data_IF_258137452785
#
_entry.id   IF_258137452785
#
_cell.length_a   1.000
_cell.length_b   1.000
_cell.length_c   1.000
_cell.angle_alpha   90.00
_cell.angle_beta   90.00
_cell.angle_gamma   90.00
#
_symmetry.space_group_name_H-M   'P 1'
#
loop_
_entity.id
_entity.type
_entity.pdbx_description
1 polymer ?
#
# COMPACT_ATOMS: atom_id res chain seq x y z
N UNK A 1 26.37 6.73 5.41
CA UNK A 1 25.34 6.02 5.53
C UNK A 1 24.64 5.40 4.06
N UNK A 2 25.00 3.89 4.00
CA UNK A 2 24.33 3.25 2.99
C UNK A 2 22.94 3.56 3.15
N UNK A 3 22.27 3.75 2.11
CA UNK A 3 20.97 3.51 1.78
C UNK A 3 20.83 2.44 1.08
N UNK A 4 21.03 1.25 1.48
CA UNK A 4 20.36 -0.24 1.83
C UNK A 4 19.33 -0.62 1.47
N UNK A 5 18.26 -0.27 0.36
CA UNK A 5 16.66 -0.55 0.47
C UNK A 5 16.64 -2.04 0.87
N UNK A 6 16.07 -2.28 1.49
CA UNK A 6 14.96 -3.49 2.22
C UNK A 6 14.73 -4.44 1.11
N UNK A 7 14.58 -6.00 1.43
CA UNK A 7 13.94 -6.94 0.80
C UNK A 7 12.55 -7.01 1.18
N UNK A 8 11.37 -7.77 0.34
CA UNK A 8 10.44 -8.34 0.82
C UNK A 8 10.70 -9.33 2.21
N UNK A 9 9.82 -9.06 2.95
CA UNK A 9 10.08 -9.59 4.35
C UNK A 9 10.72 -8.95 5.63
N UNK A 10 12.05 -8.40 5.08
CA UNK A 10 12.21 -7.44 6.21
C UNK A 10 11.49 -6.51 7.56
N UNK A 11 11.93 -5.93 8.15
CA UNK A 11 11.13 -5.21 9.07
C UNK A 11 11.70 -3.78 9.11
N UNK A 12 10.65 -3.03 8.34
CA UNK A 12 10.49 -1.27 7.97
C UNK A 12 9.46 -0.50 9.22
N UNK A 13 10.38 1.04 9.25
CA UNK A 13 9.46 1.77 9.71
C UNK A 13 9.05 2.32 9.01
N UNK A 14 9.48 2.84 7.62
CA UNK A 14 8.67 3.31 6.44
C UNK A 14 8.96 2.58 4.97
N UNK A 15 7.69 3.00 4.51
CA UNK A 15 7.96 2.51 2.32
C UNK A 15 9.14 2.89 2.00
N UNK A 16 9.52 4.04 2.83
CA UNK A 16 10.89 4.62 2.02
C UNK A 16 12.27 3.64 1.97
N UNK A 17 12.09 2.86 3.08
CA UNK A 17 13.21 2.30 3.21
C UNK A 17 13.01 0.59 2.23
N UNK A 18 11.62 -0.14 1.85
CA UNK A 18 11.57 -1.22 1.21
C UNK A 18 11.99 -0.69 -0.35
N UNK A 19 12.51 -1.45 -0.99
CA UNK A 19 12.46 -1.48 -2.56
C UNK A 19 11.63 -1.86 -3.35
N UNK A 20 10.85 -2.43 -2.93
CA UNK A 20 9.00 -2.44 -3.26
C UNK A 20 8.00 -0.94 -2.70
N UNK A 21 8.85 -0.30 -1.92
CA UNK A 21 7.88 1.23 -1.74
C UNK A 21 6.42 0.80 -0.79
N UNK A 22 6.76 -0.35 -0.01
CA UNK A 22 5.41 -0.87 0.96
C UNK A 22 6.09 -1.27 1.84
N UNK A 23 5.61 -0.39 3.07
CA UNK A 23 5.90 -1.39 4.54
C UNK A 23 4.73 -1.52 5.16
N UNK A 24 4.14 -2.68 5.61
CA UNK A 24 3.30 -3.18 5.82
C UNK A 24 2.77 -4.21 7.26
N UNK A 25 1.36 -3.97 7.54
CA UNK A 25 1.33 -4.65 8.74
C UNK A 25 -0.06 -4.86 8.88
N UNK A 26 -0.57 -6.19 9.38
CA UNK A 26 -1.71 -6.80 9.03
C UNK A 26 -2.78 -6.30 10.30
N UNK A 27 -2.18 -5.69 11.37
CA UNK A 27 -2.67 -5.36 12.84
C UNK A 27 -2.40 -4.04 13.35
N UNK A 28 -3.18 -3.30 13.97
CA UNK A 28 -2.63 -1.98 14.78
C UNK A 28 -1.98 -2.10 15.29
N UNK A 29 -1.22 -3.32 16.17
CA UNK A 29 -0.16 -3.92 16.71
C UNK A 29 1.11 -4.41 15.98
N UNK A 30 0.78 -5.23 15.41
CA UNK A 30 1.67 -5.67 14.40
C UNK A 30 2.58 -4.81 13.70
N UNK A 31 4.08 -6.13 13.99
CA UNK A 31 5.58 -5.13 13.42
C UNK A 31 5.58 -5.13 11.91
N UNK A 32 5.62 -4.34 11.54
CA UNK A 32 5.41 -4.21 9.79
C UNK A 32 7.09 -4.39 9.23
N UNK A 33 6.41 -5.23 8.14
CA UNK A 33 7.59 -5.24 6.98
C UNK A 33 7.00 -5.14 5.92
N UNK A 34 8.36 -5.20 5.01
CA UNK A 34 8.54 -4.44 3.65
C UNK A 34 7.94 -5.84 2.72
N UNK A 35 6.91 -5.16 1.67
CA UNK A 35 6.14 -6.82 0.89
C UNK A 35 6.05 -5.77 -0.66
N UNK A 36 5.52 -6.89 -1.31
CA UNK A 36 4.92 -5.78 -2.78
C UNK A 36 3.60 -4.92 -2.58
N UNK A 37 3.73 -4.61 -3.75
CA UNK A 37 2.78 -3.91 -3.81
C UNK A 37 1.47 -4.73 -4.75
N UNK A 38 0.13 -3.96 -4.45
CA UNK A 38 -0.99 -4.78 -4.79
C UNK A 38 -1.31 -5.16 -6.26
N UNK A 39 -1.33 -5.65 -6.45
CA UNK A 39 -1.70 -6.14 -8.07
C UNK A 39 -2.91 -5.97 -8.84
N UNK A 40 -3.05 -6.25 -9.77
CA UNK A 40 -4.57 -6.19 -10.66
C UNK A 40 -5.78 -7.10 -9.87
N UNK A 41 -6.35 -6.14 -9.46
CA UNK A 41 -7.97 -7.51 -8.83
C UNK A 41 -7.87 -7.96 -7.45
N UNK A 42 -6.66 -7.11 -6.78
CA UNK A 42 -6.00 -7.50 -5.41
C UNK A 42 -6.61 -6.44 -4.41
N UNK A 43 -6.67 -6.44 -2.91
CA UNK A 43 -7.00 -5.23 -2.09
C UNK A 43 -6.16 -4.28 -2.00
N UNK A 44 -6.28 -3.46 -2.29
CA UNK A 44 -5.38 -2.42 -1.43
C UNK A 44 -5.48 -0.99 -1.00
N UNK A 45 -5.01 -0.03 -0.27
CA UNK A 45 -5.62 1.01 0.31
C UNK A 45 -4.51 1.95 -0.94
N UNK A 46 -5.48 3.33 -0.72
CA UNK A 46 -4.83 4.43 -1.65
C UNK A 46 -3.68 5.02 -0.77
N UNK A 47 -2.87 5.93 -1.83
CA UNK A 47 -1.34 6.20 -1.41
C UNK A 47 -1.62 7.33 0.04
N UNK A 48 -1.01 6.96 1.04
CA UNK A 48 -1.23 8.04 2.21
C UNK A 48 0.18 8.46 2.56
N UNK A 49 0.30 9.55 3.05
CA UNK A 49 1.62 10.08 3.78
C UNK A 49 1.99 9.53 4.66
N UNK A 50 1.39 8.97 5.50
CA UNK A 50 1.85 7.95 6.52
C UNK A 50 2.89 6.85 6.47
N UNK A 51 3.19 6.38 5.12
CA UNK A 51 4.39 6.05 4.96
C UNK A 51 4.32 4.31 5.10
N UNK A 52 3.55 3.87 6.02
CA UNK A 52 3.07 2.31 6.59
C UNK A 52 1.60 2.50 6.39
N UNK A 53 1.21 0.81 5.68
CA UNK A 53 -0.02 0.33 5.21
C UNK A 53 -0.57 -0.79 5.79
N UNK A 54 -1.84 -1.01 6.12
CA UNK A 54 -2.70 -1.94 6.15
C UNK A 54 -2.90 -3.06 5.00
N UNK A 55 -3.04 -2.46 3.72
CA UNK A 55 -2.96 -2.93 2.56
C UNK A 55 -2.08 -2.01 1.46
N UNK A 56 -1.11 -2.82 0.88
CA UNK A 56 -0.27 -1.88 0.16
C UNK A 56 -0.65 -1.37 -1.35
N UNK A 57 -0.11 -0.17 -1.47
CA UNK A 57 -0.90 1.05 -2.52
C UNK A 57 -0.85 -0.39 -3.87
N UNK A 58 -1.47 0.19 -5.00
CA UNK A 58 -1.17 -0.57 -6.22
C UNK A 58 0.04 -0.68 -7.28
N UNK A 59 0.77 -1.51 -7.84
CA UNK A 59 2.06 -1.27 -8.87
C UNK A 59 0.77 -0.45 -9.67
N UNK A 60 2.40 0.24 -10.26
CA UNK A 60 1.88 1.36 -11.50
C UNK A 60 1.61 0.88 -12.39
N UNK A 61 0.29 1.90 -12.67
CA UNK A 61 -0.54 1.50 -14.18
C UNK A 61 -1.97 1.62 -13.40
N UNK A 62 -2.26 0.70 -11.99
CA UNK A 62 -3.64 0.50 -11.60
C UNK A 62 -4.05 1.39 -10.53
N UNK A 63 -5.17 1.68 -10.70
CA UNK A 63 -5.68 2.69 -9.75
C UNK A 63 -6.29 2.18 -8.21
N UNK A 64 -6.65 2.41 -7.11
CA UNK A 64 -6.90 1.92 -6.11
C UNK A 64 -8.67 2.39 -6.19
N UNK A 65 -9.80 1.25 -6.65
CA UNK A 65 -10.69 1.86 -6.49
C UNK A 65 -12.21 1.44 -5.64
N UNK A 66 -12.16 2.26 -4.51
CA UNK A 66 -12.83 1.46 -3.81
C UNK A 66 -13.76 3.01 -2.97
N UNK A 67 -14.88 2.25 -2.12
CA UNK A 67 -15.69 3.45 -1.50
C UNK A 67 -15.17 4.18 -0.32
N UNK A 68 -14.91 5.70 -1.10
CA UNK A 68 -13.57 6.69 -0.06
C UNK A 68 -15.10 7.10 1.09
N UNK A 69 -14.94 6.79 2.22
CA UNK A 69 -15.52 7.18 3.13
C UNK A 69 -14.78 8.10 3.86
N UNK A 70 -15.33 9.45 4.50
CA UNK A 70 -14.67 10.43 5.57
C UNK A 70 -14.35 9.21 6.64
N UNK A 71 -14.77 8.67 7.27
CA UNK A 71 -14.74 7.45 8.56
C UNK A 71 -12.81 6.62 7.79
N UNK A 72 -13.19 5.83 6.83
CA UNK A 72 -12.24 5.49 6.22
C UNK A 72 -11.11 6.17 6.13
N UNK A 73 -10.70 7.58 5.66
CA UNK A 73 -10.05 8.08 5.17
C UNK A 73 -8.99 8.63 6.63
N UNK A 74 -9.75 8.42 7.64
CA UNK A 74 -9.36 8.79 9.02
C UNK A 74 -8.57 7.67 9.96
N UNK A 75 -9.14 6.60 9.30
CA UNK A 75 -9.18 4.72 10.45
C UNK A 75 -7.70 4.23 9.19
N UNK A 76 -7.64 5.10 7.75
CA UNK A 76 -6.80 4.30 6.94
C UNK A 76 -7.60 3.30 6.68
N UNK A 77 -8.75 3.25 6.29
CA UNK A 77 -9.10 1.73 5.94
C UNK A 77 -10.37 1.74 5.01
N UNK A 78 -9.86 2.95 3.92
CA UNK A 78 -10.57 3.22 3.02
C UNK A 78 -9.87 2.08 1.79
N UNK A 79 -10.35 0.84 2.03
CA UNK A 79 -9.50 -0.23 0.79
C UNK A 79 -10.20 -0.48 -0.43
N UNK A 80 -9.79 -0.04 -1.45
CA UNK A 80 -10.40 -0.71 -2.95
C UNK A 80 -10.09 -1.98 -3.22
N UNK A 81 -9.99 -1.75 -4.42
CA UNK A 81 -9.73 -3.20 -5.67
C UNK A 81 -8.64 -2.39 -6.79
N UNK A 82 -7.66 -2.95 -7.03
CA UNK A 82 -6.59 -2.51 -7.82
C UNK A 82 -7.09 -2.67 -8.97
N UNK A 83 -7.37 -1.77 -10.18
CA UNK A 83 -8.38 -1.70 -11.26
C UNK A 83 -7.08 -1.01 -12.18
N UNK A 84 -6.95 -1.55 -13.48
CA UNK A 84 -6.15 -1.07 -14.57
C UNK A 84 -6.81 0.12 -15.05
N UNK A 85 -6.26 1.64 -15.12
CA UNK A 85 -6.51 3.07 -15.62
C UNK A 85 -6.87 2.95 -16.97
N UNK A 86 -6.36 1.87 -17.79
CA UNK A 86 -7.04 1.89 -19.26
C UNK A 86 -8.34 1.08 -19.42
N UNK A 87 -8.70 0.02 -18.49
CA UNK A 87 -10.01 -0.42 -18.47
C UNK A 87 -11.21 0.15 -17.77
N UNK A 88 -10.74 1.74 -17.12
CA UNK A 88 -11.77 2.64 -16.53
C UNK A 88 -12.09 3.47 -17.46
N UNK A 89 -11.82 3.72 -18.50
CA UNK A 89 -12.09 4.40 -19.41
C UNK A 89 -12.94 4.03 -20.89
N UNK A 90 -13.60 2.34 -20.59
CA UNK A 90 -14.55 2.10 -21.57
C UNK A 90 -15.88 1.69 -21.11
#
# INVERSE_FOLDING_TARGET
>A
MGLSLQDDGEICINSMQCSSKCCQHDTILGIARCTHKAIENSECSPQTVYGVYYRCPCERGLSCEGDKTILGAITNTNYGICLDVGRSKQ
#
